data_IF_058783163746
#
_entry.id   IF_058783163746
#
_cell.length_a   1.000
_cell.length_b   1.000
_cell.length_c   1.000
_cell.angle_alpha   90.00
_cell.angle_beta   90.00
_cell.angle_gamma   90.00
#
_symmetry.space_group_name_H-M   'P 1'
#
loop_
_entity.id
_entity.type
_entity.pdbx_description
1 polymer ?
#
# COMPACT_ATOMS: atom_id res chain seq x y z
N UNK A 1 -13.34 7.76 5.41
CA UNK A 1 -13.91 7.37 5.86
C UNK A 1 -13.80 7.30 7.56
N UNK A 2 -15.20 6.95 8.34
CA UNK A 2 -15.26 7.14 10.04
C UNK A 2 -16.11 5.71 10.32
N UNK A 3 -15.81 5.68 11.38
CA UNK A 3 -16.87 4.46 12.37
C UNK A 3 -16.94 5.07 13.27
N UNK A 4 -18.49 4.86 13.71
CA UNK A 4 -19.40 6.12 14.58
C UNK A 4 -19.15 5.08 16.00
N UNK A 5 -18.92 3.78 16.25
CA UNK A 5 -18.82 2.97 17.29
C UNK A 5 -17.15 2.64 17.78
N UNK A 6 -17.29 3.55 19.27
CA UNK A 6 -16.15 3.95 19.77
C UNK A 6 -15.17 2.74 20.37
N UNK A 7 -16.18 1.21 20.35
CA UNK A 7 -15.76 0.35 20.58
C UNK A 7 -14.18 -0.61 19.33
N UNK A 8 -15.15 0.10 18.01
CA UNK A 8 -13.96 -0.50 17.05
C UNK A 8 -12.66 0.71 17.32
N UNK A 9 -12.17 1.59 18.05
CA UNK A 9 -11.35 2.34 18.00
C UNK A 9 -10.17 1.62 19.15
N UNK A 10 -10.49 1.48 20.33
CA UNK A 10 -10.61 0.79 21.70
C UNK A 10 -8.73 0.02 21.45
N UNK A 11 -7.59 0.70 21.62
CA UNK A 11 -6.71 -0.12 21.61
C UNK A 11 -6.08 -0.36 20.35
N UNK A 12 -6.67 0.53 19.20
CA UNK A 12 -5.80 0.68 18.06
C UNK A 12 -4.36 1.51 17.78
N UNK A 13 -3.50 1.32 17.60
CA UNK A 13 -2.33 2.24 16.95
C UNK A 13 -1.93 2.52 15.82
N UNK A 14 -2.93 3.73 15.05
CA UNK A 14 -2.53 4.19 14.20
C UNK A 14 -1.02 3.95 13.35
N UNK A 15 -0.96 3.49 11.83
CA UNK A 15 -0.28 2.96 11.23
C UNK A 15 0.56 5.00 10.70
N UNK A 16 1.67 5.17 10.54
CA UNK A 16 2.35 6.34 10.16
C UNK A 16 2.31 6.45 8.91
N UNK A 17 2.17 7.84 7.95
CA UNK A 17 2.39 7.38 6.95
C UNK A 17 4.12 8.05 6.76
N UNK A 18 4.93 7.28 5.87
CA UNK A 18 5.99 8.30 5.58
C UNK A 18 6.28 9.16 4.27
N UNK A 19 7.37 9.87 4.97
CA UNK A 19 7.63 10.90 3.71
C UNK A 19 8.71 10.53 3.02
N UNK A 20 9.21 9.53 2.76
CA UNK A 20 10.75 9.17 2.07
C UNK A 20 9.94 8.13 0.88
N UNK A 21 10.49 8.38 0.23
CA UNK A 21 10.50 7.23 -0.88
C UNK A 21 11.64 6.44 -1.30
N UNK A 22 10.74 4.68 -1.33
CA UNK A 22 11.56 3.64 -0.86
C UNK A 22 12.71 3.31 -2.08
N UNK A 23 13.83 2.63 -1.92
CA UNK A 23 14.83 2.68 -2.14
C UNK A 23 14.44 1.31 -3.29
N UNK A 24 15.16 1.47 -4.35
CA UNK A 24 15.18 0.27 -5.43
C UNK A 24 15.25 -1.43 -4.72
N UNK A 25 14.74 -2.58 -4.62
CA UNK A 25 15.37 -3.43 -3.96
C UNK A 25 15.08 -3.70 -2.27
N UNK A 26 14.35 -2.35 -1.64
CA UNK A 26 13.90 -2.16 -0.48
C UNK A 26 12.76 -3.27 -0.20
N UNK A 27 12.86 -3.98 0.97
CA UNK A 27 11.53 -4.70 1.49
C UNK A 27 10.66 -4.36 1.72
N UNK A 28 8.90 -4.46 0.98
CA UNK A 28 7.96 -4.34 1.42
C UNK A 28 6.91 -5.63 1.63
N UNK A 29 6.33 -5.37 2.64
CA UNK A 29 5.18 -6.12 3.09
C UNK A 29 4.24 -5.32 3.11
N UNK A 30 2.74 -6.41 2.22
CA UNK A 30 1.79 -5.90 1.87
C UNK A 30 0.55 -6.96 2.63
N UNK A 31 -0.24 -5.92 3.63
CA UNK A 31 -1.34 -6.15 4.40
C UNK A 31 -2.71 -6.41 3.78
N UNK A 32 -3.44 -6.84 3.55
CA UNK A 32 -5.14 -6.96 3.48
C UNK A 32 -5.66 -7.85 3.17
N UNK A 33 -7.03 -8.06 2.95
CA UNK A 33 -7.98 -8.99 3.05
C UNK A 33 -8.75 -9.65 1.64
N UNK A 34 -8.02 -10.81 1.11
CA UNK A 34 -8.45 -11.09 -0.50
C UNK A 34 -9.93 -11.34 -0.88
N UNK A 35 -10.13 -10.87 -1.43
CA UNK A 35 -11.59 -11.24 -2.42
C UNK A 35 -12.27 -12.46 -1.74
N UNK A 36 -13.09 -12.97 -0.92
CA UNK A 36 -13.79 -14.61 -1.06
C UNK A 36 -13.09 -14.88 0.34
N UNK A 37 -12.49 -14.09 1.28
CA UNK A 37 -11.67 -14.74 2.42
C UNK A 37 -12.25 -13.56 3.46
N UNK A 38 -12.18 -14.49 4.79
CA UNK A 38 -12.28 -13.22 5.94
C UNK A 38 -11.02 -13.26 6.90
N UNK A 39 -9.92 -13.82 6.12
CA UNK A 39 -8.87 -14.13 6.88
C UNK A 39 -7.76 -12.99 6.00
N UNK A 40 -6.82 -12.48 7.42
CA UNK A 40 -5.69 -11.70 6.71
C UNK A 40 -4.61 -11.98 5.62
N UNK A 41 -4.53 -11.13 4.90
CA UNK A 41 -3.87 -11.81 4.04
C UNK A 41 -2.30 -11.15 3.70
N UNK A 42 -0.25 -11.25 3.99
CA UNK A 42 0.36 -11.14 4.12
C UNK A 42 1.21 -11.28 2.92
N UNK A 43 1.50 -10.37 2.23
CA UNK A 43 2.85 -10.78 1.01
C UNK A 43 3.97 -9.90 1.04
N UNK A 44 4.75 -10.47 0.81
CA UNK A 44 6.47 -9.25 0.95
C UNK A 44 7.01 -9.63 -0.48
N UNK A 45 7.31 -8.56 -0.57
CA UNK A 45 8.10 -8.48 -1.97
C UNK A 45 9.09 -7.24 -1.89
N UNK A 46 9.77 -6.80 -3.02
CA UNK A 46 10.90 -5.84 -3.27
C UNK A 46 10.41 -4.31 -4.07
N UNK A 47 10.54 -3.50 -3.81
CA UNK A 47 10.68 -2.21 -4.89
C UNK A 47 11.59 -2.48 -6.11
N UNK A 48 10.75 -2.86 -7.19
CA UNK A 48 11.01 -3.36 -8.42
C UNK A 48 11.28 -1.97 -9.20
N UNK A 49 10.86 -0.69 -9.16
CA UNK A 49 10.84 0.29 -9.96
C UNK A 49 10.00 1.37 -9.24
N UNK A 50 11.07 2.68 -9.31
CA UNK A 50 10.19 3.86 -9.00
C UNK A 50 10.50 4.74 -10.42
N UNK A 51 8.98 5.24 -10.57
CA UNK A 51 8.47 5.90 -11.78
C UNK A 51 7.51 7.05 -11.70
N UNK A 52 7.70 7.98 -12.67
CA UNK A 52 6.39 8.93 -12.92
C UNK A 52 5.30 7.77 -14.15
N UNK A 53 4.11 7.72 -13.94
CA UNK A 53 3.19 6.78 -15.10
C UNK A 53 1.85 7.43 -14.27
N UNK A 54 1.12 7.81 -15.21
CA UNK A 54 -0.26 7.56 -15.33
C UNK A 54 -1.49 7.27 -14.14
N UNK A 55 -1.76 7.32 -12.86
CA UNK A 55 -2.38 7.06 -12.48
C UNK A 55 -4.03 6.73 -12.69
N UNK A 56 -4.36 5.12 -12.81
CA UNK A 56 -5.63 4.86 -13.39
C UNK A 56 -6.73 5.42 -13.24
N UNK A 57 -6.90 5.94 -11.91
CA UNK A 57 -8.10 6.17 -11.19
C UNK A 57 -8.31 7.74 -11.02
N UNK A 58 -7.28 8.41 -11.55
CA UNK A 58 -7.38 10.18 -11.56
C UNK A 58 -7.05 10.63 -12.70
N UNK A 59 -6.08 9.51 -13.88
CA UNK A 59 -5.38 9.96 -14.97
C UNK A 59 -4.57 11.07 -14.87
N UNK A 60 -3.93 11.05 -13.79
CA UNK A 60 -2.70 12.36 -13.57
C UNK A 60 -1.66 11.66 -13.24
N UNK A 61 -0.53 12.31 -13.92
CA UNK A 61 0.32 11.73 -14.48
C UNK A 61 1.64 11.59 -13.01
N UNK A 62 1.64 11.24 -11.89
CA UNK A 62 1.97 10.59 -10.47
C UNK A 62 3.69 9.82 -10.16
N UNK A 63 4.06 9.70 -9.01
CA UNK A 63 5.21 9.25 -8.86
C UNK A 63 4.28 7.92 -8.73
N UNK A 64 5.15 6.54 -9.15
CA UNK A 64 4.92 5.15 -8.28
C UNK A 64 5.69 4.20 -7.92
N UNK A 65 5.66 3.51 -7.23
CA UNK A 65 6.34 2.40 -6.63
C UNK A 65 5.76 1.01 -7.18
N UNK A 66 6.86 0.02 -8.29
CA UNK A 66 6.33 -0.83 -8.35
C UNK A 66 6.93 -2.09 -7.28
N UNK A 67 6.15 -2.85 -6.66
CA UNK A 67 6.80 -4.28 -5.82
C UNK A 67 6.68 -5.19 -6.63
N UNK A 68 7.77 -6.50 -6.07
CA UNK A 68 7.17 -7.46 -7.11
C UNK A 68 7.14 -8.15 -5.50
N UNK A 69 5.61 -8.10 -5.20
CA UNK A 69 4.91 -8.79 -3.99
C UNK A 69 3.43 -9.56 -4.73
N UNK A 70 3.57 -10.35 -4.15
CA UNK A 70 1.91 -11.26 -4.94
C UNK A 70 0.51 -10.17 -4.46
N UNK A 71 0.03 -9.83 -5.34
CA UNK A 71 -1.21 -8.90 -4.97
C UNK A 71 -2.19 -9.61 -5.49
N UNK A 72 -3.42 -9.72 -4.95
CA UNK A 72 -4.24 -10.59 -5.04
C UNK A 72 -5.69 -9.06 -4.90
N UNK A 73 -6.63 -8.99 -5.61
CA UNK A 73 -8.04 -8.48 -5.16
C UNK A 73 -8.25 -8.70 -3.98
N UNK A 74 -8.44 -7.18 -3.45
CA UNK A 74 -8.75 -7.40 -1.94
C UNK A 74 -8.01 -7.09 -0.91
N UNK A 75 -6.38 -7.47 -1.60
CA UNK A 75 -5.54 -6.27 -0.88
C UNK A 75 -4.87 -5.03 -1.39
N UNK A 76 -5.59 -4.47 -2.08
CA UNK A 76 -6.21 -3.05 -2.42
C UNK A 76 -6.96 -2.47 -1.44
N UNK A 77 -6.07 -1.17 -1.31
CA UNK A 77 -6.46 -0.14 0.10
C UNK A 77 -6.09 -0.72 1.02
N UNK A 78 -5.33 -1.97 1.13
CA UNK A 78 -4.56 -2.11 2.53
C UNK A 78 -3.11 -1.20 2.62
N UNK A 79 -2.60 -1.37 3.65
CA UNK A 79 -1.19 -0.91 4.00
C UNK A 79 0.12 -1.72 3.20
N UNK A 80 1.45 -0.99 3.10
CA UNK A 80 2.26 -1.48 2.43
C UNK A 80 3.35 -0.79 3.20
N UNK A 81 3.97 -1.94 3.94
CA UNK A 81 4.62 -1.65 5.16
C UNK A 81 6.76 -2.03 4.60
N UNK A 82 6.92 -0.95 4.76
CA UNK A 82 8.84 -0.69 4.84
C UNK A 82 9.11 -1.68 6.40
N UNK A 83 10.10 -2.66 5.94
CA UNK A 83 10.39 -3.46 6.77
C UNK A 83 11.24 -2.98 8.10
N UNK A 84 12.14 -1.85 7.59
CA UNK A 84 13.11 -0.80 8.34
C UNK A 84 12.20 0.49 8.92
N UNK A 85 11.12 0.58 8.73
CA UNK A 85 9.99 1.76 8.82
C UNK A 85 9.47 1.23 10.58
N UNK A 86 9.69 1.93 11.69
CA UNK A 86 9.13 1.73 12.60
C UNK A 86 7.14 1.75 12.15
N UNK A 87 6.53 1.27 12.03
CA UNK A 87 4.71 1.74 11.35
C UNK A 87 4.91 2.20 10.40
N UNK A 88 5.72 2.60 9.56
CA UNK A 88 5.37 3.60 8.42
C UNK A 88 5.07 2.96 7.41
N UNK A 89 4.19 3.54 6.56
CA UNK A 89 3.72 2.96 5.54
C UNK A 89 3.30 3.37 4.58
N UNK A 90 3.12 3.24 3.00
CA UNK A 90 1.97 3.65 2.20
C UNK A 90 0.77 3.21 2.21
N UNK A 91 -0.17 3.65 1.07
CA UNK A 91 -1.22 3.08 0.71
C UNK A 91 -1.61 2.46 -0.79
N UNK A 92 -1.55 0.88 -0.53
CA UNK A 92 -1.81 0.18 -1.96
C UNK A 92 -3.01 0.51 -2.78
N UNK A 93 -2.77 1.01 -4.02
CA UNK A 93 -3.93 1.32 -4.72
C UNK A 93 -3.49 1.06 -5.93
N UNK A 94 -4.33 0.24 -7.12
CA UNK A 94 -4.00 -1.00 -8.15
C UNK A 94 -3.99 -0.05 -9.39
N UNK A 95 -3.04 0.15 -9.98
CA UNK A 95 -2.71 0.28 -11.56
C UNK A 95 -2.94 -0.64 -12.62
N UNK A 96 -4.56 0.07 -13.37
CA UNK A 96 -4.60 -1.12 -14.50
C UNK A 96 -3.69 -1.71 -15.58
N UNK A 97 -2.82 -0.84 -15.45
CA UNK A 97 -2.26 -1.18 -16.93
C UNK A 97 -0.89 -1.42 -16.82
N UNK A 98 -0.53 -2.04 -15.12
CA UNK A 98 1.54 -2.96 -14.61
C UNK A 98 0.21 -3.14 -13.86
N UNK A 99 1.31 -4.28 -13.10
CA UNK A 99 1.31 -4.72 -11.76
C UNK A 99 1.91 -3.77 -11.01
N UNK A 100 1.41 -2.64 -11.08
CA UNK A 100 2.06 -1.20 -10.38
C UNK A 100 0.70 -0.63 -9.57
N UNK A 101 1.39 -0.40 -8.28
CA UNK A 101 0.40 0.28 -7.32
C UNK A 101 1.24 1.53 -7.09
N UNK A 102 0.32 2.52 -7.57
CA UNK A 102 0.64 4.14 -7.33
C UNK A 102 0.64 4.44 -6.10
N UNK A 103 1.67 5.47 -5.32
CA UNK A 103 1.54 5.75 -4.17
C UNK A 103 1.32 7.37 -4.60
N UNK A 104 0.65 7.73 -3.52
CA UNK A 104 0.29 9.47 -3.18
C UNK A 104 0.66 9.16 -1.79
N UNK A 105 1.90 10.27 -2.30
CA UNK A 105 2.11 11.30 -1.22
C UNK A 105 1.28 12.29 -1.73
N UNK A 106 0.31 12.59 -0.77
CA UNK A 106 -0.27 13.71 -0.45
C UNK A 106 -0.02 14.38 0.94
N UNK A 107 0.78 15.67 0.92
CA UNK A 107 0.87 16.81 2.06
C UNK A 107 -0.41 17.09 2.73
#
# INVERSE_FOLDING_TARGET
MTVDDNIFWNGLEPLTLTNDVPRLQESITVVGFPIGGDNLSVTKGVVSRVVMSTYTHSLEFLLTIQIDAATNPGNSGGPAIQEHANSEMFVLMPNIKLSVFGYLMSV
#
